data_IF_134554048826
#
_entry.id   IF_134554048826
#
_cell.length_a   1.000
_cell.length_b   1.000
_cell.length_c   1.000
_cell.angle_alpha   90.00
_cell.angle_beta   90.00
_cell.angle_gamma   90.00
#
_symmetry.space_group_name_H-M   'P 1'
#
loop_
_entity.id
_entity.type
_entity.pdbx_description
1 polymer ?
#
# COMPACT_ATOMS: atom_id res chain seq x y z
N UNK A 1 10.88 17.70 0.54
CA UNK A 1 9.46 18.20 -0.61
C UNK A 1 8.63 16.18 0.34
N UNK A 2 7.33 16.39 0.74
CA UNK A 2 6.80 14.89 1.47
C UNK A 2 6.05 14.63 -0.08
N UNK A 3 5.85 13.59 -0.13
CA UNK A 3 5.46 12.62 -0.99
C UNK A 3 4.57 11.76 0.33
N UNK A 4 2.96 11.94 0.18
CA UNK A 4 2.18 11.34 0.81
C UNK A 4 1.05 10.31 0.07
N UNK A 5 1.79 9.27 1.15
CA UNK A 5 1.06 7.81 0.68
C UNK A 5 -0.10 7.48 1.29
N UNK A 6 -1.12 7.02 0.78
CA UNK A 6 -2.53 6.17 0.99
C UNK A 6 -3.00 5.20 0.05
N UNK A 7 -3.02 4.32 1.04
CA UNK A 7 -3.61 2.75 0.70
C UNK A 7 -5.10 2.70 1.23
N UNK A 8 -6.06 2.08 0.02
CA UNK A 8 -7.50 1.97 0.49
C UNK A 8 -7.37 0.63 0.05
N UNK A 9 -8.56 0.43 1.16
CA UNK A 9 -9.18 -1.15 0.15
C UNK A 9 -10.32 -0.98 0.38
N UNK A 10 -11.16 -1.47 -0.76
CA UNK A 10 -12.99 -1.67 -1.26
C UNK A 10 -13.32 -2.67 -1.49
N UNK A 11 -14.52 -3.48 -1.42
CA UNK A 11 -15.18 -4.68 -1.42
C UNK A 11 -16.08 -4.17 -3.05
N UNK A 12 -15.67 -4.84 -4.20
CA UNK A 12 -17.03 -4.45 -5.08
C UNK A 12 -17.43 -6.05 -6.12
N UNK A 13 -18.41 -6.27 -5.97
CA UNK A 13 -18.94 -7.45 -6.86
C UNK A 13 -17.81 -8.62 -6.54
N UNK A 14 -17.69 -8.85 -5.28
CA UNK A 14 -17.11 -10.19 -4.67
C UNK A 14 -15.32 -10.01 -4.47
N UNK A 15 -14.76 -8.71 -5.46
CA UNK A 15 -13.52 -8.59 -5.47
C UNK A 15 -13.13 -7.54 -4.53
N UNK A 16 -11.81 -7.59 -3.91
CA UNK A 16 -11.39 -6.96 -3.31
C UNK A 16 -10.14 -5.91 -3.93
N UNK A 17 -10.61 -4.36 -4.15
CA UNK A 17 -9.91 -3.29 -4.63
C UNK A 17 -8.93 -3.04 -3.76
N UNK A 18 -7.68 -3.12 -3.87
CA UNK A 18 -6.43 -2.47 -3.59
C UNK A 18 -6.33 -0.91 -4.23
N UNK A 19 -6.28 0.33 -3.68
CA UNK A 19 -5.25 1.27 -4.03
C UNK A 19 -4.80 1.85 -3.44
N UNK A 20 -3.75 2.63 -4.49
CA UNK A 20 -2.68 3.13 -3.82
C UNK A 20 -2.83 4.08 -4.25
N UNK A 21 -2.52 5.30 -4.07
CA UNK A 21 -2.42 6.66 -3.98
C UNK A 21 -1.10 7.57 -3.65
N UNK A 22 -0.46 8.10 -4.18
CA UNK A 22 0.92 8.97 -3.89
C UNK A 22 0.04 10.76 -4.41
N UNK A 23 0.73 11.27 -3.43
CA UNK A 23 0.34 12.68 -3.96
C UNK A 23 2.05 13.48 -3.65
N UNK A 24 2.14 14.00 -4.79
CA UNK A 24 3.31 14.57 -5.04
C UNK A 24 3.32 16.30 -5.50
N UNK A 25 3.99 17.38 -4.49
CA UNK A 25 3.56 18.55 -4.83
C UNK A 25 4.58 18.60 -5.48
N UNK A 26 4.43 19.25 -6.80
CA UNK A 26 5.29 19.51 -8.02
C UNK A 26 5.38 20.71 -7.90
N UNK A 27 4.72 22.17 -8.07
CA UNK A 27 4.71 23.30 -8.78
C UNK A 27 3.96 23.61 -7.69
N UNK A 28 3.30 25.18 -7.82
CA UNK A 28 2.81 26.42 -7.50
C UNK A 28 1.00 25.61 -7.42
N UNK A 29 1.18 25.34 -8.57
CA UNK A 29 -0.33 24.89 -9.49
C UNK A 29 -1.13 23.66 -8.69
N UNK A 30 -0.03 23.05 -7.62
CA UNK A 30 -0.64 21.66 -7.01
C UNK A 30 -0.40 20.53 -7.49
N UNK A 31 -0.40 19.42 -7.09
CA UNK A 31 0.28 18.08 -6.82
C UNK A 31 -0.32 17.17 -8.26
N UNK A 32 0.66 16.04 -8.44
CA UNK A 32 0.72 14.90 -8.92
C UNK A 32 0.17 13.91 -7.95
N UNK A 33 -1.05 13.36 -8.46
CA UNK A 33 -1.59 12.15 -8.08
C UNK A 33 -1.71 11.18 -8.84
N UNK A 34 -0.99 9.94 -8.07
CA UNK A 34 -0.52 8.72 -9.11
C UNK A 34 -1.75 7.82 -8.40
N UNK A 35 -2.75 7.20 -9.03
CA UNK A 35 -3.39 6.06 -8.48
C UNK A 35 -2.96 5.02 -9.23
N UNK A 36 -2.86 4.12 -8.45
CA UNK A 36 -3.09 2.31 -8.89
C UNK A 36 -3.88 1.65 -8.29
N UNK A 37 -4.87 0.74 -9.33
CA UNK A 37 -6.02 -0.28 -8.36
C UNK A 37 -5.77 -1.54 -8.83
N UNK A 38 -5.87 -2.63 -7.83
CA UNK A 38 -5.29 -3.89 -7.90
C UNK A 38 -6.67 -4.71 -7.54
N UNK A 39 -7.15 -4.87 -8.25
CA UNK A 39 -8.35 -6.25 -7.81
C UNK A 39 -7.91 -7.89 -7.84
N UNK A 40 -8.36 -7.63 -7.03
CA UNK A 40 -7.28 -9.16 -6.13
C UNK A 40 -8.75 -10.52 -5.26
N UNK A 41 -8.50 -11.62 -5.59
CA UNK A 41 -10.04 -12.08 -5.82
C UNK A 41 -9.37 -12.76 -4.23
N UNK A 42 -9.77 -13.47 -3.73
CA UNK A 42 -9.90 -13.65 -2.32
C UNK A 42 -8.39 -14.35 -2.30
N UNK A 43 -8.25 -15.21 -2.90
CA UNK A 43 -6.97 -16.33 -2.68
C UNK A 43 -6.22 -15.24 -2.96
N UNK A 44 -6.13 -14.47 -3.43
CA UNK A 44 -4.74 -13.47 -4.00
C UNK A 44 -4.62 -12.13 -2.17
N UNK A 45 -5.98 -11.96 -2.44
CA UNK A 45 -5.96 -11.53 -1.35
C UNK A 45 -5.40 -11.85 0.18
N UNK A 46 -5.56 -13.12 0.29
CA UNK A 46 -4.78 -13.73 1.37
C UNK A 46 -3.58 -13.90 1.43
N UNK A 47 -3.50 -14.33 0.29
CA UNK A 47 -1.44 -14.38 -0.11
C UNK A 47 -0.79 -13.25 0.13
N UNK A 48 -1.39 -11.80 0.01
CA UNK A 48 -0.84 -10.57 -0.13
C UNK A 48 -0.54 -10.34 1.45
N UNK A 49 -1.89 -10.86 2.57
CA UNK A 49 -1.33 -10.81 3.67
C UNK A 49 -0.20 -11.69 4.24
N UNK A 50 -0.10 -12.62 4.34
CA UNK A 50 0.65 -13.49 4.52
C UNK A 50 2.71 -12.70 3.93
N UNK A 51 2.29 -12.02 3.02
CA UNK A 51 3.78 -11.50 2.51
C UNK A 51 4.06 -10.26 3.15
N UNK A 52 2.98 -9.88 3.85
CA UNK A 52 3.17 -8.54 4.37
C UNK A 52 3.18 -8.74 5.69
N UNK A 53 2.84 -9.78 6.22
CA UNK A 53 3.47 -9.86 7.20
C UNK A 53 4.78 -10.68 7.65
N UNK A 54 5.23 -11.36 6.23
CA UNK A 54 6.63 -11.85 6.36
C UNK A 54 7.59 -10.64 6.27
N UNK A 55 7.10 -9.58 5.93
CA UNK A 55 8.07 -8.55 5.82
C UNK A 55 7.81 -7.64 7.25
N UNK A 56 6.82 -7.56 7.78
CA UNK A 56 6.39 -7.03 9.54
C UNK A 56 7.69 -7.38 10.00
N UNK A 57 7.55 -8.97 9.54
CA UNK A 57 8.18 -9.78 11.04
C UNK A 57 9.88 -9.54 10.25
N UNK A 58 10.34 -9.11 9.26
CA UNK A 58 12.00 -9.15 8.81
C UNK A 58 12.06 -7.93 9.01
N UNK A 59 11.00 -6.49 8.91
CA UNK A 59 11.27 -5.42 10.26
C UNK A 59 11.47 -5.00 11.04
N UNK A 60 10.52 -6.22 12.46
CA UNK A 60 10.45 -5.61 13.98
C UNK A 60 12.53 -6.39 14.33
N UNK A 61 12.62 -8.04 13.23
CA UNK A 61 13.74 -8.00 13.65
C UNK A 61 14.73 -7.47 13.59
N UNK A 62 14.76 -6.69 12.02
CA UNK A 62 16.40 -5.65 12.06
C UNK A 62 16.25 -4.10 13.39
N UNK A 63 14.77 -4.30 13.81
CA UNK A 63 14.97 -2.89 14.56
C UNK A 63 15.40 -3.67 16.18
N UNK A 64 14.89 -4.79 15.82
CA UNK A 64 15.52 -5.50 17.56
C UNK A 64 16.79 -5.65 18.00
N UNK A 65 17.69 -6.08 16.72
CA UNK A 65 18.69 -6.27 16.30
C UNK A 65 19.94 -4.62 16.34
N UNK A 66 18.94 -3.68 15.89
CA UNK A 66 19.61 -2.70 15.75
C UNK A 66 19.27 -1.66 17.15
N UNK A 67 19.30 -2.46 18.09
CA UNK A 67 19.59 -1.86 19.06
C UNK A 67 20.34 -2.32 20.26
#
# INVERSE_FOLDING_TARGET
MNEKHMITVSVRDEEIVLRTMVYTPLTEKGMDIIVAEYPLNLEDAEQLIDIIQEGISILEEDEEEGL
#
